data_IF_689547421070
#
_entry.id   IF_689547421070
#
_cell.length_a   1.000
_cell.length_b   1.000
_cell.length_c   1.000
_cell.angle_alpha   90.00
_cell.angle_beta   90.00
_cell.angle_gamma   90.00
#
_symmetry.space_group_name_H-M   'P 1'
#
loop_
_entity.id
_entity.type
_entity.pdbx_description
1 polymer ?
#
# COMPACT_ATOMS: atom_id res chain seq x y z
N UNK A 1 8.58 -21.58 0.60
CA UNK A 1 8.80 -20.15 1.53
C UNK A 1 9.13 -19.11 0.24
N UNK A 2 9.96 -19.26 -0.78
CA UNK A 2 10.11 -18.07 -1.43
C UNK A 2 9.28 -17.90 -2.58
N UNK A 3 8.31 -18.41 -3.26
CA UNK A 3 7.86 -18.11 -4.65
C UNK A 3 6.25 -17.39 -3.83
N UNK A 4 5.74 -17.10 -2.54
CA UNK A 4 5.13 -16.82 -1.85
C UNK A 4 4.99 -15.21 -1.67
N UNK A 5 6.54 -15.12 -1.26
CA UNK A 5 6.73 -13.35 -1.11
C UNK A 5 7.23 -12.47 -2.11
N UNK A 6 7.46 -13.37 -3.14
CA UNK A 6 7.42 -12.59 -4.47
C UNK A 6 6.56 -12.07 -5.17
N UNK A 7 5.46 -13.44 -4.99
CA UNK A 7 4.25 -12.82 -5.48
C UNK A 7 3.29 -11.51 -4.41
N UNK A 8 3.44 -11.27 -3.10
CA UNK A 8 3.14 -10.55 -2.73
C UNK A 8 3.62 -8.97 -2.91
N UNK A 9 5.10 -9.10 -3.11
CA UNK A 9 6.30 -8.09 -3.20
C UNK A 9 5.68 -7.63 -4.63
N UNK A 10 5.13 -8.66 -5.89
CA UNK A 10 4.77 -8.09 -7.00
C UNK A 10 3.52 -7.56 -7.30
N UNK A 11 2.37 -7.71 -6.39
CA UNK A 11 1.13 -7.50 -6.80
C UNK A 11 1.17 -6.05 -5.97
N UNK A 12 2.43 -5.78 -4.66
CA UNK A 12 2.05 -4.55 -3.87
C UNK A 12 2.98 -3.59 -3.91
N UNK A 13 3.94 -3.80 -4.88
CA UNK A 13 5.19 -3.14 -4.40
C UNK A 13 5.22 -1.91 -4.21
N UNK A 14 4.18 -1.43 -4.56
CA UNK A 14 3.83 0.66 -4.35
C UNK A 14 3.48 0.93 -2.61
N UNK A 15 2.87 -0.19 -2.00
CA UNK A 15 2.81 -0.25 -0.35
C UNK A 15 3.75 -0.67 0.18
N UNK A 16 4.48 -1.19 -0.18
CA UNK A 16 5.77 -1.86 0.83
C UNK A 16 6.43 -1.11 0.61
N UNK A 17 6.87 -0.29 -0.35
CA UNK A 17 7.67 0.76 -0.61
C UNK A 17 7.36 2.12 0.02
N UNK A 18 5.83 2.26 0.32
CA UNK A 18 5.53 3.37 0.84
C UNK A 18 5.69 3.12 2.50
N UNK A 19 5.50 1.87 2.69
CA UNK A 19 6.08 1.54 4.35
C UNK A 19 7.31 1.54 4.55
N UNK A 20 7.86 1.15 3.70
CA UNK A 20 9.86 0.84 3.92
C UNK A 20 10.28 2.49 3.75
N UNK A 21 9.77 3.83 2.64
CA UNK A 21 9.74 4.57 3.04
C UNK A 21 9.51 5.28 4.19
N UNK A 22 8.06 5.59 4.62
CA UNK A 22 7.47 5.97 6.06
C UNK A 22 8.58 5.20 7.19
N UNK A 23 9.10 4.02 7.50
CA UNK A 23 9.85 3.62 8.56
C UNK A 23 11.03 4.36 8.83
N UNK A 24 11.98 4.59 7.16
CA UNK A 24 13.49 4.82 7.01
C UNK A 24 13.26 6.55 7.48
N UNK A 25 11.92 7.17 7.26
CA UNK A 25 11.79 8.71 8.06
C UNK A 25 11.74 8.59 9.74
N UNK A 26 10.69 7.77 9.97
CA UNK A 26 10.61 7.69 11.04
C UNK A 26 11.36 7.20 12.09
N UNK A 27 12.50 6.65 11.86
CA UNK A 27 13.61 6.25 12.63
C UNK A 27 14.95 7.19 12.55
N UNK A 28 14.78 7.69 11.01
CA UNK A 28 15.96 9.17 11.16
C UNK A 28 14.94 10.41 11.96
N UNK A 29 13.92 10.39 12.20
CA UNK A 29 13.39 11.63 12.77
C UNK A 29 13.81 11.03 14.77
N UNK A 30 13.59 10.13 14.42
CA UNK A 30 13.51 9.15 16.38
C UNK A 30 14.76 9.20 16.45
N UNK A 31 16.32 8.93 15.18
CA UNK A 31 17.43 9.26 15.88
C UNK A 31 18.41 11.18 15.79
N UNK A 32 17.81 11.49 14.91
CA UNK A 32 17.65 12.99 14.68
C UNK A 32 17.38 14.26 15.77
N UNK A 33 16.14 13.95 16.00
CA UNK A 33 15.38 14.84 17.01
C UNK A 33 15.56 14.43 18.15
N UNK A 34 16.14 15.35 19.31
CA UNK A 34 15.85 14.48 20.57
C UNK A 34 14.75 15.17 21.37
N UNK A 35 13.87 15.78 21.19
CA UNK A 35 12.38 16.31 21.81
C UNK A 35 11.36 15.53 21.35
N UNK A 36 10.64 14.82 22.60
CA UNK A 36 9.63 13.88 21.93
C UNK A 36 8.78 14.37 21.26
N UNK A 37 7.95 15.92 21.84
CA UNK A 37 6.72 16.30 21.62
C UNK A 37 6.67 16.50 19.57
N UNK A 38 8.27 17.19 19.12
CA UNK A 38 8.35 17.77 18.07
C UNK A 38 8.66 15.64 17.23
N UNK A 39 9.15 14.58 17.43
CA UNK A 39 9.24 13.54 17.04
C UNK A 39 8.15 13.10 16.82
N UNK A 40 6.81 13.44 17.55
CA UNK A 40 6.00 12.49 17.52
C UNK A 40 5.30 13.49 16.51
N UNK A 41 4.51 14.98 16.73
CA UNK A 41 4.53 15.92 15.56
C UNK A 41 5.15 15.95 14.20
N UNK A 42 6.44 15.27 13.85
CA UNK A 42 6.62 14.98 12.76
C UNK A 42 6.34 13.75 12.33
N UNK A 43 6.31 12.78 12.71
CA UNK A 43 6.29 11.52 12.78
C UNK A 43 4.36 11.11 12.43
N UNK A 44 3.47 12.20 13.01
CA UNK A 44 2.36 11.46 12.74
C UNK A 44 1.38 12.23 11.53
N UNK A 45 1.85 13.21 10.69
CA UNK A 45 2.00 13.44 8.98
C UNK A 45 2.32 12.15 8.25
N UNK A 46 3.66 11.46 8.56
CA UNK A 46 4.10 10.60 7.80
C UNK A 46 3.33 9.41 7.99
N UNK A 47 2.72 9.11 9.25
CA UNK A 47 1.76 7.77 9.30
C UNK A 47 0.26 8.01 8.86
N UNK A 48 -0.20 9.50 9.13
CA UNK A 48 -1.62 9.99 8.58
C UNK A 48 -1.42 9.62 7.32
N UNK A 49 0.11 10.02 6.14
CA UNK A 49 -0.02 9.56 4.93
C UNK A 49 -0.17 8.18 4.51
N UNK A 50 0.68 7.53 5.40
CA UNK A 50 0.80 5.91 4.90
C UNK A 50 -0.79 5.66 4.87
N UNK A 51 -1.58 5.91 6.24
CA UNK A 51 -3.13 4.82 6.11
C UNK A 51 -4.00 5.60 4.73
N UNK A 52 -3.62 6.97 4.70
CA UNK A 52 -4.90 7.67 3.71
C UNK A 52 -4.00 7.02 2.12
N UNK A 53 -2.97 6.88 1.94
CA UNK A 53 -2.26 6.27 0.79
C UNK A 53 -2.91 4.86 0.70
N UNK A 54 -2.97 3.78 1.74
CA UNK A 54 -3.40 2.34 1.81
C UNK A 54 -4.96 2.65 1.47
N UNK A 55 -5.81 3.52 2.42
CA UNK A 55 -7.16 3.35 1.84
C UNK A 55 -7.34 4.06 0.20
N UNK A 56 -6.28 4.40 -0.30
CA UNK A 56 -6.96 5.13 -1.56
C UNK A 56 -6.42 3.74 -2.79
N UNK A 57 -5.52 3.06 -2.34
CA UNK A 57 -4.49 2.62 -3.13
C UNK A 57 -5.61 1.09 -2.42
N UNK A 58 -6.31 0.63 -1.44
CA UNK A 58 -7.26 -0.64 -1.38
C UNK A 58 -8.52 -0.43 -2.35
N UNK A 59 -8.72 1.09 -2.08
CA UNK A 59 -10.21 0.96 -2.94
C UNK A 59 -10.11 0.76 -4.42
N UNK A 60 -8.63 1.33 -5.14
CA UNK A 60 -8.33 1.02 -6.45
C UNK A 60 -8.41 -0.45 -6.52
N UNK A 61 -7.54 -1.30 -5.89
CA UNK A 61 -7.66 -2.58 -5.64
C UNK A 61 -8.75 -3.51 -5.71
N UNK A 62 -9.51 -2.78 -4.72
CA UNK A 62 -10.73 -3.50 -4.93
C UNK A 62 -11.89 -3.22 -5.89
N UNK A 63 -12.35 -2.26 -6.66
CA UNK A 63 -12.58 -1.85 -8.00
C UNK A 63 -12.14 -3.06 -8.96
N UNK A 64 -10.97 -3.30 -9.15
CA UNK A 64 -10.22 -3.64 -9.99
C UNK A 64 -10.42 -5.49 -9.61
N UNK A 65 -10.73 -5.82 -8.47
CA UNK A 65 -11.40 -7.27 -8.16
C UNK A 65 -12.48 -7.78 -8.49
N UNK A 66 -13.03 -6.86 -8.20
CA UNK A 66 -14.36 -6.52 -8.96
C UNK A 66 -14.53 -6.68 -10.75
N UNK A 67 -13.91 -6.31 -11.17
CA UNK A 67 -14.02 -6.02 -12.56
C UNK A 67 -13.10 -7.77 -13.14
N UNK A 68 -12.34 -8.79 -12.15
CA UNK A 68 -11.79 -9.48 -12.28
C UNK A 68 -13.03 -10.63 -11.89
N UNK A 69 -13.83 -10.90 -11.05
CA UNK A 69 -14.66 -11.59 -10.87
C UNK A 69 -16.41 -11.24 -11.81
N UNK A 70 -16.44 -10.30 -12.38
CA UNK A 70 -16.99 -10.51 -13.27
C UNK A 70 -17.02 -11.58 -15.03
N UNK A 71 -15.75 -10.97 -14.81
CA UNK A 71 -15.17 -11.75 -16.27
C UNK A 71 -15.01 -13.22 -16.07
N UNK A 72 -15.07 -13.73 -15.10
CA UNK A 72 -14.51 -15.20 -15.23
C UNK A 72 -15.95 -15.61 -14.66
N UNK A 73 -17.04 -15.06 -13.92
CA UNK A 73 -18.15 -15.51 -13.62
C UNK A 73 -19.06 -15.41 -15.27
N UNK A 74 -19.12 -14.72 -15.89
CA UNK A 74 -19.53 -14.57 -17.49
C UNK A 74 -18.70 -14.74 -18.61
N UNK A 75 -18.05 -15.62 -19.21
CA UNK A 75 -17.40 -16.12 -20.36
C UNK A 75 -17.61 -16.01 -21.74
N UNK A 76 -19.17 -15.83 -21.61
CA UNK A 76 -20.13 -15.36 -22.88
C UNK A 76 -19.60 -14.14 -23.56
N UNK A 77 -19.75 -13.06 -22.95
CA UNK A 77 -19.62 -11.94 -23.82
C UNK A 77 -18.79 -11.50 -24.26
N UNK A 78 -17.24 -12.51 -24.06
CA UNK A 78 -16.24 -12.32 -25.11
C UNK A 78 -16.57 -12.41 -26.87
N UNK A 79 -17.73 -13.36 -26.98
CA UNK A 79 -17.80 -14.02 -28.30
C UNK A 79 -18.64 -13.78 -29.29
N UNK A 80 -19.07 -12.51 -28.87
CA UNK A 80 -19.99 -11.50 -30.01
C UNK A 80 -19.32 -9.99 -30.30
N UNK A 81 -17.89 -9.71 -30.34
CA UNK A 81 -17.54 -8.63 -31.33
C UNK A 81 -16.34 -8.95 -32.49
#
# INVERSE_FOLDING_TARGET
MHKWWTKFYKGNKAMIWAAVVGIVLSLGILWKVPDEVTRFTLIMPIFAGFILFSILITADEELEGEKEKEVKENPEKKAKH
#
